data_IF_897829165796
#
_entry.id   IF_897829165796
#
_cell.length_a   1.000
_cell.length_b   1.000
_cell.length_c   1.000
_cell.angle_alpha   90.00
_cell.angle_beta   90.00
_cell.angle_gamma   90.00
#
_symmetry.space_group_name_H-M   'P 1'
#
loop_
_entity.id
_entity.type
_entity.pdbx_description
1 polymer ?
#
# COMPACT_ATOMS: atom_id res chain seq x y z
N UNK A 1 20.40 18.06 12.30
CA UNK A 1 19.55 17.92 11.20
C UNK A 1 18.40 16.98 11.21
N UNK A 2 17.13 17.29 11.74
CA UNK A 2 16.25 16.35 11.78
C UNK A 2 15.25 16.51 10.16
N UNK A 3 15.67 15.03 9.71
CA UNK A 3 15.20 14.89 8.43
C UNK A 3 13.85 14.89 8.28
N UNK A 4 13.58 15.70 7.95
CA UNK A 4 12.29 16.08 7.29
C UNK A 4 11.27 14.98 6.18
N UNK A 5 10.73 14.39 6.57
CA UNK A 5 10.30 13.08 5.71
C UNK A 5 8.99 13.38 5.36
N UNK A 6 8.47 13.35 3.84
CA UNK A 6 6.96 13.36 3.74
C UNK A 6 6.05 12.34 4.25
N UNK A 7 4.94 12.69 4.79
CA UNK A 7 4.33 11.98 4.98
C UNK A 7 2.47 12.02 4.38
N UNK A 8 2.19 11.13 3.70
CA UNK A 8 0.75 11.25 3.15
C UNK A 8 -0.37 10.59 4.12
N UNK A 9 -1.17 11.96 4.46
CA UNK A 9 -2.41 11.23 5.18
C UNK A 9 -3.65 11.35 4.24
N UNK A 10 -4.51 10.72 4.68
CA UNK A 10 -5.81 10.75 3.54
C UNK A 10 -7.46 11.59 4.53
N UNK A 11 -7.83 12.61 4.18
CA UNK A 11 -8.83 13.09 5.00
C UNK A 11 -10.07 12.82 4.07
N UNK A 12 -11.31 12.18 5.34
CA UNK A 12 -12.82 11.99 4.44
C UNK A 12 -13.23 13.00 3.99
N UNK A 13 -13.34 14.02 3.39
CA UNK A 13 -14.48 14.68 2.84
C UNK A 13 -15.69 14.48 3.25
N UNK A 14 -16.47 16.03 3.79
CA UNK A 14 -18.29 16.03 3.44
C UNK A 14 -18.28 17.83 2.98
N UNK A 15 -18.04 17.28 1.32
CA UNK A 15 -18.73 18.57 0.90
C UNK A 15 -19.74 18.87 0.36
N UNK A 16 -20.16 19.86 0.86
CA UNK A 16 -21.33 20.23 0.83
C UNK A 16 -21.88 19.76 -1.20
N UNK A 17 -23.43 20.32 -1.55
CA UNK A 17 -24.19 19.49 -2.37
C UNK A 17 -23.47 20.42 -3.61
N UNK A 18 -23.08 21.91 -3.15
CA UNK A 18 -22.47 22.67 -4.70
C UNK A 18 -21.05 22.09 -4.52
N UNK A 19 -20.52 21.94 -3.42
CA UNK A 19 -19.04 21.69 -3.60
C UNK A 19 -18.94 20.40 -4.41
N UNK A 20 -19.72 19.43 -4.40
CA UNK A 20 -19.69 18.21 -4.82
C UNK A 20 -19.61 18.08 -6.19
N UNK A 21 -21.37 18.79 -6.74
CA UNK A 21 -21.38 19.69 -7.94
C UNK A 21 -19.93 20.14 -9.02
N UNK A 22 -19.61 20.88 -8.56
CA UNK A 22 -18.21 21.71 -8.80
C UNK A 22 -17.04 20.18 -8.84
N UNK A 23 -16.90 19.41 -7.99
CA UNK A 23 -16.00 18.80 -8.46
C UNK A 23 -16.20 17.55 -9.47
N UNK A 24 -17.51 17.30 -9.14
CA UNK A 24 -17.64 16.10 -10.67
C UNK A 24 -17.71 16.65 -11.91
N UNK A 25 -17.88 18.25 -12.23
CA UNK A 25 -17.74 19.06 -13.46
C UNK A 25 -16.02 19.05 -13.22
N UNK A 26 -15.28 19.37 -12.56
CA UNK A 26 -14.04 19.11 -12.54
C UNK A 26 -13.59 17.97 -13.21
N UNK A 27 -13.56 17.13 -12.58
CA UNK A 27 -13.32 15.94 -13.25
C UNK A 27 -14.32 15.25 -14.65
N UNK A 28 -14.72 16.04 -14.88
CA UNK A 28 -15.71 15.73 -16.27
C UNK A 28 -14.60 16.41 -17.05
N UNK A 29 -14.28 17.71 -16.68
CA UNK A 29 -13.40 18.95 -17.83
C UNK A 29 -11.62 18.45 -17.85
N UNK A 30 -11.58 17.86 -16.59
CA UNK A 30 -10.20 17.06 -16.14
C UNK A 30 -9.83 15.44 -17.41
N UNK A 31 -11.02 15.13 -17.48
CA UNK A 31 -11.24 13.59 -18.28
C UNK A 31 -11.07 14.82 -19.98
N UNK A 32 -11.61 15.46 -20.13
CA UNK A 32 -11.13 15.77 -21.61
C UNK A 32 -9.70 16.50 -21.95
N UNK A 33 -9.43 16.99 -20.91
CA UNK A 33 -7.92 17.52 -21.16
C UNK A 33 -6.89 16.81 -21.22
N UNK A 34 -7.36 15.82 -20.28
CA UNK A 34 -6.22 14.27 -19.90
C UNK A 34 -6.29 13.60 -21.62
N UNK A 35 -7.88 13.52 -22.38
CA UNK A 35 -7.69 12.74 -23.38
C UNK A 35 -7.37 13.58 -24.29
N UNK A 36 -7.26 14.96 -24.34
CA UNK A 36 -6.68 16.11 -25.44
C UNK A 36 -5.44 15.98 -25.11
N UNK A 37 -4.78 16.24 -24.18
CA UNK A 37 -3.40 15.34 -24.19
C UNK A 37 -2.49 14.08 -24.34
N UNK A 38 -3.70 13.07 -24.06
CA UNK A 38 -2.91 11.84 -24.54
C UNK A 38 -3.05 11.38 -25.83
N UNK A 39 -3.99 12.00 -26.72
CA UNK A 39 -4.02 12.18 -28.02
C UNK A 39 -3.24 13.00 -29.06
N UNK A 40 -3.30 14.40 -28.62
CA UNK A 40 -2.11 15.16 -29.40
C UNK A 40 -0.47 14.68 -29.06
N UNK A 41 -0.01 14.15 -28.09
CA UNK A 41 1.23 13.28 -27.82
C UNK A 41 1.47 12.23 -28.37
N UNK A 42 -0.21 11.52 -29.05
CA UNK A 42 -0.10 10.51 -30.07
C UNK A 42 0.02 10.50 -31.45
N UNK A 43 -0.42 11.35 -31.74
CA UNK A 43 -0.77 12.23 -32.57
C UNK A 43 0.82 12.95 -33.56
N UNK A 44 1.50 13.45 -32.52
CA UNK A 44 2.42 14.17 -32.97
C UNK A 44 3.84 13.55 -32.89
N UNK A 45 4.06 12.06 -32.16
CA UNK A 45 4.49 11.23 -32.00
C UNK A 45 4.61 10.30 -33.40
N UNK A 46 3.19 9.81 -33.76
CA UNK A 46 3.49 9.39 -35.36
C UNK A 46 4.14 10.58 -36.46
N UNK A 47 4.32 11.95 -36.24
CA UNK A 47 5.18 12.81 -36.97
C UNK A 47 6.18 13.14 -36.59
N UNK A 48 6.79 11.88 -35.06
CA UNK A 48 8.43 12.22 -35.01
C UNK A 48 8.76 13.26 -34.48
N UNK A 49 7.22 13.93 -33.78
CA UNK A 49 7.31 15.22 -32.95
C UNK A 49 7.20 14.56 -31.48
N UNK A 50 8.14 15.07 -30.68
CA UNK A 50 8.29 14.94 -29.49
C UNK A 50 8.55 16.10 -28.78
N UNK A 51 7.55 16.76 -27.63
CA UNK A 51 7.59 17.57 -27.14
C UNK A 51 8.41 17.56 -25.54
N UNK A 52 9.21 18.98 -24.92
CA UNK A 52 9.63 19.00 -23.75
C UNK A 52 8.57 19.17 -23.01
N UNK A 53 8.92 18.41 -21.96
CA UNK A 53 7.63 18.04 -20.62
C UNK A 53 7.09 19.82 -20.41
N UNK A 54 8.07 20.36 -19.79
CA UNK A 54 7.44 21.83 -19.50
C UNK A 54 6.62 22.58 -20.37
N UNK A 55 7.34 22.68 -21.63
CA UNK A 55 6.78 23.06 -22.72
C UNK A 55 5.25 22.43 -23.19
N UNK A 56 4.77 21.25 -22.61
CA UNK A 56 3.92 20.52 -23.56
C UNK A 56 2.82 20.77 -22.00
N UNK A 57 3.53 20.79 -20.81
CA UNK A 57 2.65 21.29 -19.58
C UNK A 57 1.86 23.12 -20.21
N UNK A 58 2.45 23.64 -20.23
CA UNK A 58 1.34 24.84 -20.79
C UNK A 58 0.93 25.01 -22.34
N UNK A 59 0.62 23.80 -22.30
CA UNK A 59 -0.05 23.67 -24.18
C UNK A 59 -1.08 24.37 -24.08
N UNK A 60 -2.14 24.82 -22.86
CA UNK A 60 -3.39 24.76 -22.28
C UNK A 60 -3.41 25.95 -21.29
N UNK A 61 -2.49 26.94 -21.57
CA UNK A 61 -2.48 28.18 -20.74
C UNK A 61 -3.88 29.18 -21.47
N UNK A 62 -4.45 29.50 -20.04
CA UNK A 62 -5.46 30.00 -20.28
C UNK A 62 -6.82 29.56 -20.71
N UNK A 63 -6.61 28.33 -20.51
CA UNK A 63 -8.06 27.69 -20.50
C UNK A 63 -8.53 27.69 -19.33
N UNK A 64 -7.60 27.75 -17.80
CA UNK A 64 -7.96 27.85 -16.80
C UNK A 64 -9.39 29.14 -16.28
N UNK A 65 -9.57 30.18 -16.88
CA UNK A 65 -10.71 30.56 -16.90
C UNK A 65 -11.70 30.64 -17.72
N UNK A 66 -11.84 29.59 -18.74
CA UNK A 66 -13.18 29.34 -19.12
C UNK A 66 -13.61 28.36 -18.41
N UNK A 67 -12.72 27.05 -17.61
CA UNK A 67 -13.05 26.27 -17.40
C UNK A 67 -13.67 26.37 -15.61
N UNK A 68 -13.57 27.41 -15.02
CA UNK A 68 -12.84 27.82 -13.74
C UNK A 68 -12.56 26.78 -12.78
N UNK A 69 -11.21 26.08 -13.45
CA UNK A 69 -10.20 25.21 -12.96
C UNK A 69 -8.73 25.99 -12.70
N UNK A 70 -8.35 26.05 -11.36
CA UNK A 70 -6.99 26.64 -10.92
C UNK A 70 -5.83 25.84 -12.33
N UNK A 71 -4.89 26.73 -12.78
CA UNK A 71 -4.20 26.23 -13.95
C UNK A 71 -3.51 25.67 -13.68
N UNK A 72 -2.80 25.37 -12.54
CA UNK A 72 -1.61 24.26 -12.09
C UNK A 72 -2.65 22.49 -11.99
N UNK A 73 -4.03 22.54 -11.51
CA UNK A 73 -4.81 21.47 -11.44
C UNK A 73 -4.58 21.51 -13.08
N UNK A 74 -5.05 21.91 -14.25
CA UNK A 74 -5.06 21.86 -15.48
C UNK A 74 -3.74 20.75 -15.92
N UNK A 75 -2.23 21.89 -15.44
CA UNK A 75 -1.11 21.47 -15.61
C UNK A 75 -0.95 19.95 -15.60
N UNK A 76 -0.98 20.01 -13.88
CA UNK A 76 -1.21 18.64 -13.33
C UNK A 76 -1.70 17.57 -14.30
N UNK A 77 -2.63 17.38 -14.67
CA UNK A 77 -3.93 16.73 -15.26
C UNK A 77 -3.31 16.33 -16.81
N UNK A 78 -2.40 17.54 -17.38
CA UNK A 78 -1.70 17.60 -18.73
C UNK A 78 -0.06 16.53 -18.37
N UNK A 79 0.44 16.91 -17.14
CA UNK A 79 1.43 16.17 -16.67
C UNK A 79 0.97 14.37 -16.95
N UNK A 80 0.38 14.40 -16.38
CA UNK A 80 -0.16 12.91 -15.63
C UNK A 80 -0.32 12.19 -17.39
N UNK A 81 -0.92 12.48 -18.42
CA UNK A 81 -1.02 12.11 -19.49
C UNK A 81 0.78 12.40 -20.08
N UNK A 82 1.16 13.28 -20.03
CA UNK A 82 2.52 13.09 -20.74
C UNK A 82 3.40 12.22 -19.96
N UNK A 83 3.45 11.82 -18.60
CA UNK A 83 4.43 10.57 -17.86
C UNK A 83 3.64 9.40 -18.00
N UNK A 84 2.10 9.32 -18.78
CA UNK A 84 2.17 7.93 -18.91
C UNK A 84 2.43 7.45 -20.16
N UNK A 85 2.70 8.32 -21.25
CA UNK A 85 2.86 8.66 -22.27
C UNK A 85 4.62 8.06 -22.70
N UNK A 86 5.36 8.81 -21.51
CA UNK A 86 6.96 8.54 -21.58
C UNK A 86 7.31 7.71 -20.78
N UNK A 87 6.05 7.11 -20.27
CA UNK A 87 6.43 5.43 -19.47
C UNK A 87 6.34 4.60 -20.75
N UNK A 88 5.90 4.51 -21.47
CA UNK A 88 5.10 3.70 -22.77
C UNK A 88 6.30 3.97 -23.99
N UNK A 89 7.32 4.86 -23.99
CA UNK A 89 7.88 5.33 -24.91
C UNK A 89 9.17 4.74 -24.29
N UNK A 90 9.51 4.25 -22.99
CA UNK A 90 10.15 3.45 -22.18
C UNK A 90 10.21 2.20 -22.17
N UNK A 91 9.27 2.11 -22.84
CA UNK A 91 8.18 0.36 -22.61
C UNK A 91 8.58 -0.55 -21.65
N UNK A 92 7.91 0.27 -20.70
CA UNK A 92 7.50 0.40 -19.13
C UNK A 92 6.42 0.02 -18.88
N UNK A 93 5.90 0.44 -19.40
CA UNK A 93 3.95 0.06 -19.56
C UNK A 93 3.47 0.55 -20.79
N UNK A 94 2.13 -0.11 -20.92
CA UNK A 94 1.77 0.10 -22.21
C UNK A 94 0.82 1.23 -22.86
N UNK A 95 0.39 1.16 -23.85
CA UNK A 95 -0.11 2.45 -24.75
C UNK A 95 -1.37 2.97 -23.09
N UNK A 96 -1.23 4.44 -22.94
CA UNK A 96 -2.48 5.24 -21.82
C UNK A 96 -3.81 4.98 -22.77
N UNK A 97 -4.84 4.36 -22.46
CA UNK A 97 -5.93 4.49 -22.80
C UNK A 97 -6.76 5.89 -22.96
N UNK A 98 -7.21 6.29 -23.78
CA UNK A 98 -8.31 7.25 -23.43
C UNK A 98 -9.39 6.72 -22.55
N UNK A 99 -10.04 8.22 -22.27
CA UNK A 99 -10.95 7.68 -20.57
C UNK A 99 -12.56 8.17 -21.71
N UNK A 100 -13.59 7.51 -20.66
CA UNK A 100 -14.71 7.82 -21.30
C UNK A 100 -15.79 8.16 -20.39
N UNK A 101 -17.30 8.45 -20.40
CA UNK A 101 -17.90 8.47 -19.39
C UNK A 101 -18.19 7.62 -18.55
N UNK A 102 -17.77 6.19 -18.86
CA UNK A 102 -17.92 5.15 -17.97
C UNK A 102 -15.96 5.03 -17.33
N UNK A 103 -15.45 5.33 -17.61
CA UNK A 103 -14.05 5.30 -17.18
C UNK A 103 -13.20 6.79 -17.43
N UNK A 104 -13.88 7.59 -16.57
CA UNK A 104 -13.49 9.14 -16.06
C UNK A 104 -12.71 9.13 -14.84
N UNK A 105 -11.62 10.44 -15.29
CA UNK A 105 -10.79 10.45 -13.48
C UNK A 105 -11.63 10.70 -12.69
N UNK A 106 -10.92 10.23 -11.83
CA UNK A 106 -10.95 9.95 -10.04
C UNK A 106 -10.53 10.55 -9.50
N UNK A 107 -9.31 11.58 -9.77
CA UNK A 107 -9.02 12.59 -8.71
C UNK A 107 -8.44 13.35 -9.45
N UNK A 108 -8.66 14.50 -8.86
CA UNK A 108 -8.43 16.19 -9.14
C UNK A 108 -6.74 16.83 -8.14
N UNK A 109 -5.92 17.09 -8.75
CA UNK A 109 -4.19 17.48 -8.34
C UNK A 109 -3.90 18.81 -8.13
N UNK A 110 -3.70 19.05 -6.73
CA UNK A 110 -3.39 20.54 -6.09
C UNK A 110 -1.95 20.23 -6.42
N UNK A 111 -1.05 20.52 -7.13
CA UNK A 111 0.62 20.02 -7.13
C UNK A 111 1.21 21.09 -6.49
N UNK A 112 0.21 22.38 -6.00
CA UNK A 112 1.29 23.03 -5.12
C UNK A 112 1.26 23.39 -3.81
N UNK A 113 2.32 23.39 -3.09
CA UNK A 113 2.31 23.92 -1.59
C UNK A 113 0.95 24.88 -1.27
N UNK A 114 0.27 24.22 -0.56
CA UNK A 114 -0.75 25.06 0.27
C UNK A 114 -0.30 25.10 1.71
N UNK A 115 0.24 26.36 1.20
CA UNK A 115 1.32 27.45 2.45
C UNK A 115 -0.20 28.18 3.48
N UNK A 116 0.14 28.36 4.30
CA UNK A 116 -0.65 28.95 5.47
C UNK A 116 -1.07 27.87 6.29
N UNK A 117 -2.18 28.28 7.21
CA UNK A 117 -2.82 28.07 8.44
C UNK A 117 -4.76 27.55 7.63
N UNK A 118 -4.28 26.73 6.16
CA UNK A 118 -5.21 25.99 5.60
C UNK A 118 -5.96 24.52 5.92
N UNK A 119 -5.34 24.44 6.94
CA UNK A 119 -6.70 23.45 7.89
C UNK A 119 -6.80 24.32 9.16
N UNK A 120 -8.02 24.07 9.39
CA UNK A 120 -8.66 24.97 10.58
C UNK A 120 -9.87 24.00 11.11
N UNK A 121 -10.09 23.74 12.08
CA UNK A 121 -11.64 23.26 12.50
C UNK A 121 -11.95 21.86 11.79
N UNK A 122 -11.58 20.94 11.13
CA UNK A 122 -11.47 20.28 10.20
C UNK A 122 -11.90 20.52 9.03
N UNK A 123 -11.57 21.41 8.37
CA UNK A 123 -11.81 21.98 7.19
C UNK A 123 -10.63 22.37 6.52
N UNK A 124 -10.48 22.03 4.91
CA UNK A 124 -9.54 22.59 4.23
C UNK A 124 -9.17 23.59 3.06
N UNK A 125 -8.72 24.13 2.95
CA UNK A 125 -8.91 25.01 2.25
C UNK A 125 -8.12 24.63 0.44
N UNK A 126 -8.71 24.94 -0.52
CA UNK A 126 -8.08 24.24 -1.42
C UNK A 126 -8.79 24.95 -2.53
N UNK A 127 -7.32 25.76 -3.36
CA UNK A 127 -7.57 26.77 -4.52
C UNK A 127 -8.97 26.09 -5.42
N UNK A 128 -9.94 27.44 -5.67
CA UNK A 128 -11.05 27.29 -6.39
C UNK A 128 -12.23 26.47 -5.35
N UNK A 129 -12.26 25.39 -5.21
CA UNK A 129 -13.28 24.87 -4.18
C UNK A 129 -12.75 25.90 -2.63
N UNK A 130 -12.31 26.45 -2.16
CA UNK A 130 -12.34 27.37 -1.04
C UNK A 130 -12.34 26.45 0.23
N UNK A 131 -13.04 26.18 1.40
CA UNK A 131 -13.19 25.47 2.36
C UNK A 131 -13.84 24.34 2.53
N UNK A 132 -13.85 23.27 2.06
CA UNK A 132 -14.12 22.00 2.55
C UNK A 132 -13.83 21.13 3.86
N UNK A 133 -15.09 21.15 4.49
CA UNK A 133 -14.99 19.90 5.65
C UNK A 133 -14.56 18.54 5.48
N UNK A 134 -13.79 18.13 6.74
CA UNK A 134 -13.36 16.54 6.64
C UNK A 134 -14.03 16.06 7.99
N UNK A 135 -13.83 14.85 8.32
CA UNK A 135 -13.97 14.07 9.23
C UNK A 135 -12.98 14.44 10.46
N UNK A 136 -13.05 14.60 11.59
CA UNK A 136 -12.35 15.09 11.94
C UNK A 136 -11.00 13.89 12.78
N UNK A 137 -10.02 14.47 12.26
CA UNK A 137 -8.11 13.64 12.25
C UNK A 137 -7.23 14.44 12.52
N UNK A 138 -6.52 13.87 13.70
CA UNK A 138 -4.99 14.66 14.00
C UNK A 138 -4.39 14.76 13.22
N UNK A 139 -3.45 15.70 13.09
CA UNK A 139 -2.72 15.89 11.72
C UNK A 139 -1.18 16.14 12.28
N UNK A 140 -0.10 15.74 11.99
CA UNK A 140 1.12 16.73 12.73
C UNK A 140 0.84 18.18 12.03
N UNK A 141 1.88 18.75 12.71
CA UNK A 141 2.28 20.24 12.23
C UNK A 141 3.25 19.88 11.28
N UNK A 142 3.30 20.70 9.97
CA UNK A 142 4.42 20.49 8.93
C UNK A 142 3.33 21.17 7.97
N UNK A 143 4.22 21.83 6.69
CA UNK A 143 3.76 22.26 5.54
C UNK A 143 2.96 21.28 4.46
N UNK A 144 1.72 21.52 4.06
CA UNK A 144 1.40 20.63 3.27
C UNK A 144 1.89 20.96 1.94
N UNK A 145 2.94 20.30 1.34
CA UNK A 145 2.83 20.77 -0.18
C UNK A 145 2.61 20.30 -1.44
N UNK A 146 1.41 18.97 -1.40
CA UNK A 146 0.53 18.83 -2.36
C UNK A 146 -0.85 18.28 -1.40
N UNK A 147 -2.01 18.43 -2.54
CA UNK A 147 -3.39 17.90 -2.84
C UNK A 147 -3.17 16.95 -3.45
N UNK A 148 -4.70 15.85 -3.40
CA UNK A 148 -4.89 15.37 -4.37
C UNK A 148 -6.51 14.96 -3.89
N UNK A 149 -7.43 15.61 -4.21
CA UNK A 149 -9.06 15.11 -4.13
C UNK A 149 -9.14 13.95 -4.96
N UNK A 150 -9.75 12.71 -4.21
CA UNK A 150 -9.70 11.39 -5.14
C UNK A 150 -11.44 10.98 -4.36
N UNK A 151 -11.98 10.37 -5.51
CA UNK A 151 -13.60 9.80 -5.98
C UNK A 151 -13.65 8.57 -5.57
N UNK A 152 -13.74 8.07 -4.62
CA UNK A 152 -14.13 7.10 -4.16
C UNK A 152 -15.84 5.97 -3.96
N UNK A 153 -15.98 4.98 -4.08
CA UNK A 153 -17.34 4.55 -3.74
C UNK A 153 -18.20 4.95 -2.38
N UNK A 154 -17.57 5.14 -1.33
CA UNK A 154 -17.71 5.45 0.18
C UNK A 154 -17.85 7.70 -0.12
N UNK A 155 -17.10 7.87 -0.90
CA UNK A 155 -17.36 9.62 -0.81
C UNK A 155 -15.73 10.33 -1.45
N UNK A 156 -15.65 11.72 -1.08
CA UNK A 156 -14.33 11.84 -1.43
C UNK A 156 -13.91 11.53 -0.18
N UNK A 157 -12.36 12.40 -0.65
CA UNK A 157 -11.16 11.95 0.15
C UNK A 157 -9.90 13.41 -0.33
N UNK A 158 -9.75 13.76 0.29
CA UNK A 158 -8.07 14.20 0.02
C UNK A 158 -7.07 13.90 0.36
N UNK A 159 -6.22 13.50 -0.68
CA UNK A 159 -4.86 12.98 0.39
C UNK A 159 -3.90 14.48 0.02
N UNK A 160 -3.41 14.33 1.17
CA UNK A 160 -2.44 15.63 1.47
C UNK A 160 -1.01 15.59 1.96
N UNK A 161 0.16 15.46 0.88
CA UNK A 161 1.29 15.26 1.34
C UNK A 161 1.87 16.80 2.93
N UNK A 162 2.25 15.78 4.00
CA UNK A 162 2.80 16.92 4.89
C UNK A 162 4.30 16.83 5.03
N UNK A 163 5.19 17.47 4.96
CA UNK A 163 6.34 18.04 4.99
C UNK A 163 6.56 18.28 6.94
N UNK A 164 6.62 17.03 7.26
CA UNK A 164 6.53 17.37 9.17
C UNK A 164 8.08 16.43 9.41
N UNK A 165 8.28 16.08 10.51
CA UNK A 165 9.08 15.18 11.37
C UNK A 165 7.74 14.47 12.19
N UNK A 166 7.60 13.32 11.10
CA UNK A 166 6.84 12.46 11.53
C UNK A 166 7.37 10.93 12.38
N UNK A 167 7.99 11.21 13.55
CA UNK A 167 8.22 9.87 14.15
C UNK A 167 7.23 9.43 15.28
N UNK A 168 7.17 8.47 15.04
CA UNK A 168 6.57 7.93 16.50
C UNK A 168 7.03 7.21 17.51
N UNK A 169 6.86 6.83 19.07
CA UNK A 169 8.10 6.67 19.52
C UNK A 169 7.98 5.31 19.73
N UNK A 170 9.32 5.10 19.88
CA UNK A 170 9.70 3.51 20.34
C UNK A 170 10.80 3.35 20.91
N UNK A 171 10.79 2.24 21.43
CA UNK A 171 11.60 1.71 22.35
C UNK A 171 13.26 1.59 22.21
N UNK A 172 14.35 1.93 22.98
CA UNK A 172 15.38 1.63 22.86
C UNK A 172 15.89 0.29 23.22
N UNK A 173 15.48 -0.76 22.29
CA UNK A 173 15.52 -2.44 22.50
C UNK A 173 16.69 -2.50 21.74
N UNK A 174 17.72 -3.59 22.01
CA UNK A 174 18.39 -4.60 20.82
C UNK A 174 17.43 -5.72 20.28
N UNK A 175 16.19 -5.84 20.88
CA UNK A 175 15.78 -7.18 20.92
C UNK A 175 15.39 -7.06 18.86
N UNK A 176 15.49 -8.70 18.36
CA UNK A 176 15.42 -8.62 17.72
C UNK A 176 13.90 -9.74 16.92
N UNK A 177 13.31 -10.07 15.85
CA UNK A 177 11.78 -10.34 15.93
C UNK A 177 12.08 -11.27 14.28
N UNK A 178 11.82 -12.77 14.48
CA UNK A 178 11.29 -13.05 13.30
C UNK A 178 9.71 -13.10 13.33
N UNK A 179 9.07 -13.18 11.45
CA UNK A 179 7.98 -12.61 11.51
C UNK A 179 7.52 -14.06 10.37
N UNK A 180 7.07 -14.92 10.69
CA UNK A 180 6.44 -16.02 10.20
C UNK A 180 5.18 -15.24 9.12
N UNK A 181 4.56 -15.30 7.93
CA UNK A 181 3.53 -14.77 7.44
C UNK A 181 2.37 -15.82 6.74
N UNK A 182 1.30 -16.25 7.27
CA UNK A 182 0.30 -16.83 6.34
C UNK A 182 -1.10 -16.41 6.13
N UNK A 183 -1.61 -17.20 5.74
CA UNK A 183 -3.10 -16.92 5.32
C UNK A 183 -4.16 -16.72 6.52
N UNK A 184 -4.27 -17.55 7.50
CA UNK A 184 -5.23 -17.59 8.80
C UNK A 184 -4.61 -16.73 10.04
N UNK A 185 -3.33 -16.06 9.90
CA UNK A 185 -2.70 -15.60 10.83
C UNK A 185 -1.68 -14.59 9.98
N UNK A 186 -2.05 -13.14 10.14
CA UNK A 186 -1.64 -12.05 8.96
C UNK A 186 0.31 -12.66 9.32
N UNK A 187 0.54 -12.12 10.71
CA UNK A 187 1.84 -12.56 11.36
C UNK A 187 2.00 -13.34 12.15
N UNK A 188 3.23 -14.12 12.82
CA UNK A 188 3.28 -14.94 13.55
C UNK A 188 4.47 -14.18 13.93
N UNK A 189 5.25 -13.95 15.53
CA UNK A 189 6.29 -13.52 15.85
C UNK A 189 6.64 -14.38 16.52
N UNK A 190 8.32 -14.44 16.28
CA UNK A 190 9.12 -15.58 17.46
C UNK A 190 8.91 -15.55 18.82
N UNK A 191 8.58 -14.27 19.24
CA UNK A 191 8.24 -14.60 21.07
C UNK A 191 6.77 -15.10 21.24
N UNK A 192 5.90 -16.04 20.15
CA UNK A 192 5.08 -16.40 19.87
C UNK A 192 3.56 -15.44 19.62
N UNK A 193 3.67 -14.10 20.00
CA UNK A 193 2.55 -13.27 19.38
C UNK A 193 2.40 -13.57 18.03
N UNK A 194 0.75 -13.27 17.88
CA UNK A 194 -0.23 -14.31 17.11
C UNK A 194 -1.11 -13.07 16.54
N UNK A 195 -0.78 -12.26 15.09
CA UNK A 195 -1.70 -11.01 14.61
C UNK A 195 -2.64 -11.91 13.54
N UNK A 196 -3.78 -12.15 13.95
CA UNK A 196 -4.60 -13.05 13.26
C UNK A 196 -5.77 -12.29 11.95
N UNK A 197 -6.14 -12.60 11.19
CA UNK A 197 -6.54 -12.09 9.94
C UNK A 197 -8.23 -12.09 11.01
N UNK A 198 -8.59 -10.97 11.47
CA UNK A 198 -10.09 -11.05 12.32
C UNK A 198 -11.13 -11.71 11.13
N UNK A 199 -11.90 -12.36 12.06
CA UNK A 199 -13.10 -12.70 11.86
C UNK A 199 -14.10 -11.39 10.89
N UNK A 200 -13.84 -10.28 11.51
CA UNK A 200 -14.97 -8.97 10.89
C UNK A 200 -14.54 -9.17 9.36
N UNK A 201 -13.38 -9.75 8.72
CA UNK A 201 -12.94 -9.72 7.56
C UNK A 201 -13.92 -10.45 6.35
N UNK A 202 -13.83 -12.13 7.47
CA UNK A 202 -14.48 -12.91 6.58
C UNK A 202 -15.76 -12.50 6.61
N UNK A 203 -16.88 -11.78 7.38
CA UNK A 203 -18.17 -11.49 7.18
C UNK A 203 -18.45 -10.54 6.11
N UNK A 204 -17.38 -9.72 5.85
CA UNK A 204 -17.29 -8.75 4.78
C UNK A 204 -17.03 -8.83 3.62
N UNK A 205 -16.59 -10.10 3.50
CA UNK A 205 -16.51 -10.93 2.04
C UNK A 205 -17.31 -11.57 1.43
N UNK A 206 -18.06 -12.24 2.79
CA UNK A 206 -19.45 -13.07 2.37
C UNK A 206 -20.56 -11.78 1.82
N UNK A 207 -20.59 -10.97 2.19
CA UNK A 207 -21.43 -10.03 1.80
C UNK A 207 -20.72 -9.39 0.51
N UNK A 208 -19.24 -9.24 0.82
CA UNK A 208 -18.77 -8.79 -0.54
C UNK A 208 -19.59 -9.60 -1.56
N UNK A 209 -19.55 -10.88 -1.89
CA UNK A 209 -19.11 -11.77 -2.49
C UNK A 209 -20.70 -12.11 -2.93
N UNK A 210 -21.94 -11.93 -2.21
CA UNK A 210 -23.56 -11.77 -2.18
C UNK A 210 -23.63 -10.70 -3.06
N UNK A 211 -23.29 -9.32 -2.64
CA UNK A 211 -23.58 -8.06 -3.61
C UNK A 211 -22.83 -8.38 -4.84
N UNK A 212 -21.45 -9.47 -4.96
CA UNK A 212 -21.09 -9.27 -6.84
C UNK A 212 -21.98 -10.25 -7.25
N UNK A 213 -22.64 -11.27 -7.08
CA UNK A 213 -23.45 -12.09 -7.12
C UNK A 213 -24.74 -11.69 -7.73
N UNK A 214 -25.33 -10.86 -7.22
CA UNK A 214 -26.70 -9.93 -6.92
C UNK A 214 -26.58 -8.81 -8.03
N UNK A 215 -25.52 -8.67 -8.43
CA UNK A 215 -24.96 -7.49 -9.75
C UNK A 215 -25.01 -6.03 -9.38
N UNK A 216 -24.99 -6.05 -7.70
CA UNK A 216 -25.00 -4.95 -6.69
C UNK A 216 -24.24 -3.92 -7.03
N UNK A 217 -23.32 -3.70 -7.56
CA UNK A 217 -21.90 -2.91 -8.52
C UNK A 217 -21.95 -1.74 -7.44
N UNK A 218 -22.95 -0.86 -7.42
CA UNK A 218 -22.52 0.35 -5.94
C UNK A 218 -22.26 -0.72 -4.91
N UNK A 219 -23.22 -1.26 -4.14
CA UNK A 219 -22.81 -2.35 -3.01
C UNK A 219 -21.60 -2.64 -3.52
N UNK A 220 -21.29 -3.23 -4.08
CA UNK A 220 -19.76 -4.22 -3.88
C UNK A 220 -18.59 -3.12 -3.82
N UNK A 221 -18.85 -2.29 -4.94
CA UNK A 221 -17.40 -1.21 -4.77
C UNK A 221 -17.47 -0.68 -3.20
N UNK A 222 -18.45 -0.18 -2.25
CA UNK A 222 -18.81 0.06 -1.25
C UNK A 222 -18.47 -0.58 0.15
N UNK A 223 -18.83 -2.03 -0.21
CA UNK A 223 -18.06 -2.89 0.73
C UNK A 223 -16.41 -3.39 0.46
N UNK A 224 -16.37 -3.63 -0.64
CA UNK A 224 -14.92 -3.76 -0.87
C UNK A 224 -13.96 -2.49 -0.81
N UNK A 225 -13.90 -0.83 -0.75
CA UNK A 225 -13.49 0.07 -0.36
C UNK A 225 -13.90 -0.24 1.50
N UNK A 226 -15.06 -0.51 2.26
CA UNK A 226 -14.45 -0.99 3.61
C UNK A 226 -13.31 -1.53 4.05
N UNK A 227 -13.93 -3.17 3.58
CA UNK A 227 -12.91 -3.86 3.60
C UNK A 227 -11.49 -3.47 3.84
N UNK A 228 -10.98 -2.94 2.32
CA UNK A 228 -9.43 -2.67 2.40
C UNK A 228 -9.23 -1.18 2.84
N UNK A 229 -10.36 -0.49 3.52
CA UNK A 229 -9.37 0.27 3.84
C UNK A 229 -9.48 0.17 5.89
N UNK A 230 -10.47 -1.23 6.15
CA UNK A 230 -9.82 -1.74 7.31
C UNK A 230 -8.81 -2.51 7.40
N UNK A 231 -8.60 -3.27 6.39
CA UNK A 231 -7.40 -4.26 6.20
C UNK A 231 -5.93 -3.28 6.26
N UNK A 232 -6.21 -2.03 5.66
CA UNK A 232 -4.96 -0.91 5.36
C UNK A 232 -4.29 -0.57 6.72
N UNK A 233 -5.97 -0.41 7.74
CA UNK A 233 -6.01 0.09 9.29
C UNK A 233 -5.46 -0.49 9.93
N UNK A 234 -5.38 -1.93 9.95
CA UNK A 234 -5.23 -2.88 10.69
C UNK A 234 -3.10 -3.23 10.12
N UNK A 235 -3.04 -3.52 9.11
CA UNK A 235 -1.71 -3.26 9.09
C UNK A 235 -1.11 -2.24 9.33
N UNK A 236 -1.44 -1.05 9.03
CA UNK A 236 -0.67 0.24 10.07
C UNK A 236 -0.51 -0.04 11.38
N UNK A 237 -1.59 -0.58 12.33
CA UNK A 237 -1.28 -1.03 13.40
C UNK A 237 -0.30 -1.78 13.82
N UNK A 238 -0.42 -3.04 13.30
CA UNK A 238 0.79 -4.34 13.64
C UNK A 238 2.07 -3.97 12.85
N UNK A 239 1.82 -3.15 12.08
CA UNK A 239 3.26 -2.38 11.58
C UNK A 239 3.70 -1.94 12.37
N UNK A 240 3.04 -0.71 12.99
CA UNK A 240 3.62 0.07 14.19
C UNK A 240 4.20 -0.23 15.21
N UNK A 241 3.20 -1.20 15.58
CA UNK A 241 3.49 -1.94 16.83
C UNK A 241 4.64 -2.93 16.52
N UNK A 242 5.00 -3.26 15.66
CA UNK A 242 6.27 -4.34 15.72
C UNK A 242 7.36 -3.34 15.50
N UNK A 243 7.33 -2.21 15.12
CA UNK A 243 8.42 -1.25 15.20
C UNK A 243 8.56 -0.35 16.21
N UNK A 244 7.90 -0.02 16.43
CA UNK A 244 8.12 0.07 18.48
C UNK A 244 8.77 -0.33 19.06
N UNK A 245 8.76 -1.95 19.22
CA UNK A 245 9.23 -2.58 20.00
C UNK A 245 10.29 -3.55 19.53
N UNK A 246 10.79 -3.79 18.23
CA UNK A 246 12.19 -3.99 17.68
C UNK A 246 12.67 -3.52 16.74
N UNK A 247 14.42 -3.63 17.03
CA UNK A 247 15.46 -2.64 16.38
C UNK A 247 15.52 -3.77 14.98
N UNK A 248 15.66 -4.97 14.86
CA UNK A 248 15.64 -5.83 13.97
C UNK A 248 14.75 -6.62 13.57
N UNK A 249 14.11 -6.56 12.48
CA UNK A 249 12.58 -6.56 11.86
C UNK A 249 13.16 -8.07 11.19
N UNK A 250 13.09 -9.37 11.02
CA UNK A 250 13.35 -10.59 10.23
C UNK A 250 12.06 -11.10 9.57
N UNK A 251 11.56 -10.60 8.33
CA UNK A 251 10.20 -11.16 8.02
C UNK A 251 10.39 -11.77 6.51
N UNK A 252 9.45 -13.11 6.48
CA UNK A 252 9.35 -13.99 5.23
C UNK A 252 9.47 -13.51 3.53
N UNK A 253 10.19 -13.75 3.19
CA UNK A 253 10.14 -13.48 1.63
C UNK A 253 9.45 -14.02 0.75
N UNK A 254 8.24 -15.07 0.78
CA UNK A 254 7.46 -15.76 0.09
C UNK A 254 7.30 -14.70 -1.20
N UNK A 255 7.05 -15.42 -2.33
CA UNK A 255 6.86 -15.25 -3.55
C UNK A 255 5.22 -14.92 -3.71
N UNK A 256 4.70 -13.79 -3.14
CA UNK A 256 3.10 -14.05 -3.00
C UNK A 256 2.35 -13.54 -4.44
N UNK A 257 2.97 -13.01 -5.48
CA UNK A 257 2.79 -13.15 -6.71
C UNK A 257 2.55 -14.94 -7.22
N UNK A 258 3.71 -15.57 -7.17
CA UNK A 258 3.52 -17.14 -7.40
C UNK A 258 2.50 -17.84 -6.86
N UNK A 259 2.36 -17.33 -5.17
CA UNK A 259 1.13 -17.75 -4.33
C UNK A 259 -0.10 -17.33 -5.02
N UNK A 260 -0.09 -15.86 -5.35
CA UNK A 260 -1.87 -15.36 -5.85
C UNK A 260 -2.04 -16.09 -7.11
N UNK A 261 -1.14 -16.66 -8.29
CA UNK A 261 -1.58 -17.84 -8.85
C UNK A 261 -2.39 -18.74 -8.43
N UNK A 262 -2.01 -19.53 -7.40
CA UNK A 262 -2.17 -20.53 -6.84
C UNK A 262 -3.55 -20.83 -5.68
N UNK A 263 -3.41 -19.95 -4.59
CA UNK A 263 -4.07 -19.88 -3.79
C UNK A 263 -5.14 -18.81 -3.59
N UNK A 264 -4.82 -17.97 -5.17
CA UNK A 264 -5.99 -16.58 -5.72
C UNK A 264 -6.43 -15.26 -4.59
N UNK A 265 -7.32 -15.26 -4.11
CA UNK A 265 -8.00 -14.33 -3.76
C UNK A 265 -7.44 -13.92 -2.11
N UNK A 266 -7.15 -15.71 -1.29
CA UNK A 266 -6.40 -15.49 -0.08
C UNK A 266 -5.61 -14.84 0.45
N UNK A 267 -4.83 -14.70 -1.00
CA UNK A 267 -2.97 -13.90 -0.91
C UNK A 267 -3.70 -12.78 -0.67
N UNK A 268 -4.62 -12.13 -1.33
CA UNK A 268 -4.76 -10.76 -1.48
C UNK A 268 -5.54 -10.43 -0.46
N UNK A 269 -6.09 -11.32 0.19
CA UNK A 269 -7.19 -11.27 1.63
C UNK A 269 -6.54 -10.88 2.54
N UNK A 270 -5.47 -11.69 3.08
CA UNK A 270 -4.61 -11.56 3.98
C UNK A 270 -3.64 -10.40 4.33
N UNK A 271 -3.18 -10.05 2.97
CA UNK A 271 -2.88 -8.37 3.15
C UNK A 271 -1.29 -8.44 3.08
N UNK A 272 -0.58 -9.73 3.31
CA UNK A 272 1.15 -9.58 3.85
C UNK A 272 1.47 -8.87 2.84
N UNK A 273 1.67 -8.42 1.21
CA UNK A 273 2.30 -7.79 0.69
C UNK A 273 2.36 -5.85 1.58
N UNK A 274 1.23 -5.22 1.74
CA UNK A 274 0.76 -4.27 2.26
C UNK A 274 1.96 -4.19 3.67
N UNK A 275 1.35 -5.37 4.64
CA UNK A 275 2.41 -5.19 5.85
C UNK A 275 3.50 -5.14 5.64
N UNK A 276 4.20 -5.77 4.65
CA UNK A 276 5.83 -6.00 4.23
C UNK A 276 6.43 -4.83 4.19
N UNK A 277 5.61 -3.83 3.41
CA UNK A 277 5.70 -2.58 2.85
C UNK A 277 5.57 -1.67 3.59
N UNK A 278 4.50 -1.74 4.61
CA UNK A 278 4.49 -1.13 6.11
C UNK A 278 5.79 -1.07 6.48
N UNK A 279 6.04 -2.14 6.96
CA UNK A 279 7.50 -2.94 8.23
C UNK A 279 8.57 -2.03 7.45
N UNK A 280 8.68 -1.97 5.89
CA UNK A 280 10.05 -1.64 5.34
C UNK A 280 9.74 0.04 5.80
N UNK A 281 9.09 0.88 4.67
CA UNK A 281 9.08 2.27 5.25
C UNK A 281 9.18 2.35 6.69
N UNK A 282 8.46 1.95 7.76
CA UNK A 282 8.54 2.46 9.09
C UNK A 282 9.51 2.24 9.22
N UNK A 283 10.19 1.30 9.37
CA UNK A 283 11.51 0.65 9.70
C UNK A 283 12.66 1.87 8.99
N UNK A 284 13.05 1.93 8.05
CA UNK A 284 13.77 3.41 7.78
C UNK A 284 12.98 4.43 8.21
N UNK A 285 11.92 4.63 8.65
CA UNK A 285 11.98 6.01 9.38
C UNK A 285 12.16 5.86 10.32
N UNK A 286 12.22 5.15 11.28
CA UNK A 286 12.97 4.66 12.63
C UNK A 286 13.94 4.30 12.93
N UNK A 287 14.99 4.31 12.00
CA UNK A 287 15.92 3.55 12.10
C UNK A 287 16.52 1.74 12.64
N UNK A 288 15.02 1.24 12.08
CA UNK A 288 15.05 -0.09 12.56
C UNK A 288 15.54 -0.99 11.12
N UNK A 289 16.00 -2.00 11.37
CA UNK A 289 16.66 -2.85 10.61
C UNK A 289 15.38 -3.65 10.28
N UNK A 290 14.95 -3.68 8.76
CA UNK A 290 14.12 -5.02 8.04
C UNK A 290 14.42 -6.10 7.27
N UNK A 291 14.61 -7.04 6.99
CA UNK A 291 15.20 -7.63 6.00
C UNK A 291 14.17 -8.57 5.79
N UNK A 292 13.88 -8.84 4.67
CA UNK A 292 13.43 -10.00 3.71
C UNK A 292 14.11 -11.36 3.82
N UNK A 293 13.84 -12.78 4.69
CA UNK A 293 14.54 -13.67 4.86
C UNK A 293 13.65 -14.63 4.21
N UNK A 294 14.41 -15.71 3.37
CA UNK A 294 13.55 -16.89 2.66
C UNK A 294 13.11 -17.63 3.69
N UNK A 295 11.70 -18.37 3.40
CA UNK A 295 11.09 -18.80 4.26
C UNK A 295 11.36 -20.58 4.00
N UNK A 296 12.21 -20.93 2.85
CA UNK A 296 12.36 -22.14 2.76
C UNK A 296 12.92 -22.87 3.98
N UNK A 297 11.89 -24.36 3.40
CA UNK A 297 12.44 -25.16 4.97
C UNK A 297 12.08 -24.73 6.38
N UNK A 298 11.14 -23.91 6.52
CA UNK A 298 11.27 -22.86 7.99
C UNK A 298 10.45 -23.83 8.65
N UNK A 299 8.84 -24.15 8.00
CA UNK A 299 8.02 -25.23 8.87
C UNK A 299 8.71 -26.29 9.23
N UNK A 300 10.04 -27.03 8.78
CA UNK A 300 10.46 -28.36 8.56
C UNK A 300 11.66 -28.19 9.58
N UNK A 301 12.26 -27.21 9.88
CA UNK A 301 13.85 -26.78 10.69
C UNK A 301 13.65 -26.56 11.66
N UNK A 302 13.92 -27.43 13.13
CA UNK A 302 14.01 -27.48 14.45
C UNK A 302 14.15 -25.82 14.35
N UNK A 303 13.74 -25.07 15.45
CA UNK A 303 14.66 -24.10 15.79
C UNK A 303 15.60 -24.00 17.07
N UNK A 304 15.20 -24.93 17.40
CA UNK A 304 16.20 -25.78 18.72
C UNK A 304 17.82 -26.16 18.17
N UNK A 305 17.64 -27.50 17.51
CA UNK A 305 18.79 -27.73 16.71
C UNK A 305 19.14 -27.75 15.53
N UNK A 306 17.99 -27.63 14.80
CA UNK A 306 18.06 -26.72 13.60
C UNK A 306 18.22 -28.43 12.26
N UNK A 307 18.02 -29.14 13.05
CA UNK A 307 17.20 -30.64 12.38
C UNK A 307 15.90 -30.66 11.04
N UNK A 308 16.02 -30.91 10.42
CA UNK A 308 14.94 -31.09 9.02
C UNK A 308 13.97 -32.15 9.49
N UNK A 309 13.20 -32.27 10.81
CA UNK A 309 12.30 -33.21 11.28
C UNK A 309 10.87 -32.95 11.75
N UNK A 310 10.55 -31.77 11.00
CA UNK A 310 9.52 -30.99 10.91
C UNK A 310 8.51 -31.21 9.97
N UNK A 311 6.74 -30.77 10.08
CA UNK A 311 5.97 -31.67 9.00
C UNK A 311 6.21 -31.32 7.51
N UNK A 312 5.66 -31.79 6.45
CA UNK A 312 6.16 -32.18 5.14
C UNK A 312 5.49 -32.71 4.68
N UNK A 313 5.00 -31.66 3.18
CA UNK A 313 4.36 -32.08 2.42
C UNK A 313 2.80 -31.51 2.84
N UNK A 314 1.86 -32.21 1.73
CA UNK A 314 0.26 -31.70 2.06
C UNK A 314 -0.38 -31.68 3.09
N UNK A 315 -0.24 -33.23 3.93
CA UNK A 315 -0.77 -33.61 4.81
C UNK A 315 -0.18 -32.76 6.19
N UNK A 316 1.04 -32.68 6.36
CA UNK A 316 1.98 -31.65 7.05
C UNK A 316 1.36 -30.04 7.73
N UNK A 317 0.16 -29.74 5.92
CA UNK A 317 -0.36 -28.69 6.72
C UNK A 317 -1.15 -28.35 7.57
N UNK A 318 -1.74 -29.78 7.98
CA UNK A 318 -2.82 -29.83 9.36
C UNK A 318 -2.00 -29.76 10.33
N UNK A 319 -1.08 -30.11 10.56
CA UNK A 319 -0.01 -30.21 11.75
C UNK A 319 0.28 -28.88 12.15
N UNK A 320 -0.33 -28.72 13.17
CA UNK A 320 0.03 -27.77 14.12
C UNK A 320 1.05 -27.57 15.13
N UNK A 321 1.05 -28.77 15.79
CA UNK A 321 2.71 -29.15 17.15
C UNK A 321 3.06 -30.10 16.38
N UNK A 322 4.37 -30.46 16.68
CA UNK A 322 5.23 -31.66 16.34
C UNK A 322 5.97 -31.61 17.47
N UNK A 323 7.13 -32.38 17.61
CA UNK A 323 7.99 -33.43 18.69
C UNK A 323 9.07 -33.26 17.67
N UNK A 324 10.48 -32.99 17.90
CA UNK A 324 11.77 -33.02 17.12
C UNK A 324 12.09 -34.12 17.19
N UNK A 325 12.10 -35.35 16.26
CA UNK A 325 12.86 -36.57 16.19
C UNK A 325 14.49 -36.57 16.42
N UNK A 326 15.36 -35.30 16.38
CA UNK A 326 16.67 -35.02 16.89
C UNK A 326 16.41 -34.87 18.28
N UNK A 327 16.37 -33.97 18.76
CA UNK A 327 16.35 -33.18 19.68
C UNK A 327 15.39 -33.23 20.96
N UNK A 328 13.94 -33.74 20.69
CA UNK A 328 12.58 -34.06 21.42
C UNK A 328 12.62 -33.07 21.98
N UNK A 329 12.51 -31.61 21.29
CA UNK A 329 11.80 -30.32 22.22
C UNK A 329 10.29 -30.07 20.89
N UNK A 330 9.66 -29.73 21.77
CA UNK A 330 8.08 -29.30 21.69
C UNK A 330 7.83 -28.12 20.71
N UNK A 331 7.09 -27.96 19.53
CA UNK A 331 6.91 -26.64 18.54
C UNK A 331 5.36 -26.91 18.47
N UNK A 332 4.91 -25.43 18.31
CA UNK A 332 3.74 -25.28 17.55
C UNK A 332 4.82 -24.58 16.35
N UNK A 333 3.93 -25.28 15.10
CA UNK A 333 5.36 -25.05 13.64
C UNK A 333 5.20 -23.60 13.17
N UNK A 334 3.96 -22.84 13.89
CA UNK A 334 4.13 -21.18 13.00
C UNK A 334 4.93 -20.33 13.75
N UNK A 335 5.40 -20.71 15.12
CA UNK A 335 5.77 -19.98 16.10
C UNK A 335 6.91 -20.35 15.99
N UNK A 336 7.40 -21.98 15.53
CA UNK A 336 8.36 -22.57 15.17
C UNK A 336 9.26 -22.03 13.93
N UNK A 337 8.70 -21.96 12.91
CA UNK A 337 8.87 -21.01 11.72
C UNK A 337 9.27 -19.51 12.02
N UNK A 338 8.65 -18.41 13.11
CA UNK A 338 9.03 -17.76 12.76
C UNK A 338 10.11 -17.60 13.69
N UNK A 339 10.51 -18.47 14.46
CA UNK A 339 12.07 -18.63 15.15
C UNK A 339 13.00 -19.00 14.45
N UNK A 340 13.29 -20.03 13.41
CA UNK A 340 13.90 -20.32 12.45
C UNK A 340 14.10 -19.05 11.50
N UNK A 341 13.22 -18.00 10.81
CA UNK A 341 13.38 -16.83 10.12
C UNK A 341 14.05 -16.26 11.02
N UNK A 342 14.14 -15.75 12.44
CA UNK A 342 15.34 -15.19 13.41
C UNK A 342 16.25 -15.11 12.99
N UNK A 343 17.00 -16.71 13.78
CA UNK A 343 18.10 -17.39 13.53
C UNK A 343 18.40 -16.87 12.12
N UNK A 344 18.26 -17.73 10.77
CA UNK A 344 18.19 -16.93 9.62
C UNK A 344 18.56 -15.50 9.30
N UNK A 345 18.14 -14.73 9.73
CA UNK A 345 18.36 -13.60 9.78
C UNK A 345 19.22 -12.67 10.17
N UNK A 346 19.68 -13.30 11.70
CA UNK A 346 21.00 -13.08 12.46
C UNK A 346 21.94 -13.38 11.75
N UNK A 347 22.10 -14.75 10.43
CA UNK A 347 23.09 -15.55 10.19
C UNK A 347 23.58 -16.59 10.90
N UNK A 348 23.02 -16.85 11.62
CA UNK A 348 23.32 -18.16 12.49
C UNK A 348 23.12 -19.43 11.33
N UNK A 349 24.15 -20.02 11.09
CA UNK A 349 24.14 -21.67 10.40
C UNK A 349 22.85 -22.18 11.40
N UNK A 350 21.84 -22.41 10.69
CA UNK A 350 20.75 -23.52 10.66
C UNK A 350 21.37 -25.00 9.89
N UNK A 351 22.15 -25.47 10.85
CA UNK A 351 22.65 -26.72 10.07
C UNK A 351 22.06 -27.84 9.36
N UNK A 352 22.53 -27.33 7.99
CA UNK A 352 21.57 -27.82 6.53
C UNK A 352 23.31 -28.81 6.64
N UNK A 353 23.40 -29.91 6.87
CA UNK A 353 23.93 -31.09 6.70
C UNK A 353 24.11 -30.95 4.72
N UNK A 354 25.04 -30.29 4.19
CA UNK A 354 25.02 -30.42 3.05
C UNK A 354 25.09 -32.37 2.49
N UNK A 355 24.45 -32.40 2.16
CA UNK A 355 24.03 -33.77 1.30
C UNK A 355 25.24 -33.62 -0.35
N UNK A 356 25.99 -34.12 0.08
CA UNK A 356 26.93 -34.92 -0.33
C UNK A 356 26.78 -35.06 -1.75
N UNK A 357 26.93 -34.39 -2.93
CA UNK A 357 25.80 -35.03 -4.08
C UNK A 357 26.69 -36.05 -4.82
N UNK A 358 26.32 -37.44 -4.44
CA UNK A 358 27.71 -38.33 -5.14
C UNK A 358 27.10 -38.70 -6.35
N UNK A 359 27.95 -38.06 -7.36
CA UNK A 359 28.01 -38.50 -8.61
C UNK A 359 28.15 -39.89 -8.96
N UNK A 360 26.45 -40.53 -9.41
CA UNK A 360 26.48 -41.75 -10.84
C UNK A 360 25.56 -41.20 -11.74
#
# INVERSE_FOLDING_TARGET
>A
MEVTKMLVRELKLKPTKRQEATLNEWLWCLTGVYNWASRKIELDAQDKIYHRKLAFQNSLSGVSKKLDIPSHTIQATILQAYNAWERCFKKVSKQPKLKSVRNKLRSICFPDPLNGKRISENRISLPGLKSVRFYKQDLPEGSIKQARIVKRALGWYCQICIDTVHIFPVENTDEAVGIDTGFKDLAILSTGKKFSNGREFVKGQKRLAQAQRGGRKKLAARLYERISSRRKDYNHKVSRQIVQNFKEIYITNDNLRGQAKIFGKSVSDAGISQLRQFLIYKGAQHSRKVVLVDSKYTTMTCSICGSLTGPTGLSGLVVRTWKCGACGAQHDRDVNAAKVILKSGLGCSLGVLESSGGAR
#
